data_IF_262635157789
#
_entry.id   IF_262635157789
#
_cell.length_a   1.000
_cell.length_b   1.000
_cell.length_c   1.000
_cell.angle_alpha   90.00
_cell.angle_beta   90.00
_cell.angle_gamma   90.00
#
_symmetry.space_group_name_H-M   'P 1'
#
loop_
_entity.id
_entity.type
_entity.pdbx_description
1 polymer ?
#
# COMPACT_ATOMS: atom_id res chain seq x y z
N UNK A 1 26.52 -9.66 5.40
CA UNK A 1 26.45 -8.85 4.23
C UNK A 1 24.95 -8.72 3.38
N UNK A 2 24.50 -7.68 2.91
CA UNK A 2 23.27 -7.65 2.25
C UNK A 2 23.25 -7.60 1.34
N UNK A 3 22.49 -8.82 0.50
CA UNK A 3 22.76 -9.67 -0.75
C UNK A 3 20.75 -9.11 -1.15
N UNK A 4 21.32 -9.11 -2.99
CA UNK A 4 19.90 -9.38 -3.33
C UNK A 4 18.89 -10.19 -3.38
N UNK A 5 19.62 -10.92 -3.35
CA UNK A 5 19.01 -12.39 -2.95
C UNK A 5 17.76 -12.21 -1.36
N UNK A 6 18.57 -11.88 -0.70
CA UNK A 6 17.67 -11.80 0.64
C UNK A 6 17.06 -10.24 1.06
N UNK A 7 17.03 -9.27 -0.14
CA UNK A 7 15.91 -8.53 0.01
C UNK A 7 14.80 -9.19 -0.88
N UNK A 8 14.67 -9.44 -1.75
CA UNK A 8 13.90 -10.04 -2.58
C UNK A 8 13.14 -11.42 -1.97
N UNK A 9 13.82 -12.12 -1.16
CA UNK A 9 13.56 -13.07 -0.30
C UNK A 9 12.21 -12.25 0.82
N UNK A 10 13.03 -10.95 1.37
CA UNK A 10 11.99 -10.20 2.14
C UNK A 10 10.71 -9.80 1.97
N UNK A 11 10.83 -9.04 0.75
CA UNK A 11 9.73 -8.34 -0.12
C UNK A 11 8.73 -9.50 -0.20
N UNK A 12 9.22 -10.63 -0.42
CA UNK A 12 8.34 -11.81 -1.42
C UNK A 12 7.46 -12.94 -0.28
N UNK A 13 8.58 -12.37 1.20
CA UNK A 13 8.12 -12.88 2.43
C UNK A 13 6.82 -11.47 3.12
N UNK A 14 7.07 -10.66 2.88
CA UNK A 14 5.62 -9.42 3.08
C UNK A 14 6.20 -8.95 3.90
N UNK A 15 7.98 -8.63 4.32
CA UNK A 15 9.13 -8.70 5.46
C UNK A 15 9.36 -6.93 4.84
N UNK A 16 8.55 -6.09 4.33
CA UNK A 16 8.76 -5.39 3.62
C UNK A 16 9.99 -3.79 4.29
N UNK A 17 8.98 -3.69 5.59
CA UNK A 17 9.87 -2.90 6.56
C UNK A 17 11.69 -3.78 6.81
N UNK A 18 11.55 -4.69 6.36
CA UNK A 18 13.13 -5.29 6.48
C UNK A 18 13.68 -4.62 5.50
N UNK A 19 13.43 -5.06 4.43
CA UNK A 19 13.71 -4.81 2.66
C UNK A 19 13.91 -3.40 2.91
N UNK A 20 13.03 -2.54 3.02
CA UNK A 20 13.64 -1.09 3.53
C UNK A 20 14.68 -0.86 4.12
N UNK A 21 14.94 -1.31 5.16
CA UNK A 21 16.12 -1.43 6.06
C UNK A 21 17.70 -1.58 5.20
N UNK A 22 17.05 -2.57 4.03
CA UNK A 22 18.25 -2.89 3.63
C UNK A 22 18.92 -2.34 2.32
N UNK A 23 17.77 -1.36 2.03
CA UNK A 23 18.06 -0.98 0.59
C UNK A 23 17.64 0.86 0.85
N UNK A 24 18.02 0.77 2.29
CA UNK A 24 17.82 2.51 2.85
C UNK A 24 16.62 3.48 2.25
N UNK A 25 15.78 2.56 1.77
CA UNK A 25 14.82 3.08 1.19
C UNK A 25 13.33 2.26 1.25
N UNK A 26 12.44 3.08 1.32
CA UNK A 26 11.34 2.04 1.01
C UNK A 26 10.79 1.27 -0.36
N UNK A 27 10.76 -0.18 -0.26
CA UNK A 27 10.66 -0.57 -1.37
C UNK A 27 8.96 -0.18 -2.24
N UNK A 28 9.34 0.24 -3.55
CA UNK A 28 8.39 0.74 -4.03
C UNK A 28 7.97 0.12 -5.57
N UNK A 29 6.29 0.23 -5.77
CA UNK A 29 5.75 -0.67 -7.26
C UNK A 29 5.56 0.54 -7.55
N UNK A 30 5.71 0.99 -9.12
CA UNK A 30 5.29 2.13 -10.28
C UNK A 30 4.27 1.30 -11.46
N UNK A 31 3.13 1.74 -11.66
CA UNK A 31 2.60 1.71 -12.63
C UNK A 31 1.61 2.47 -13.11
N UNK A 32 0.53 2.06 -13.68
CA UNK A 32 -0.53 2.97 -14.28
C UNK A 32 -1.99 2.63 -12.95
N UNK A 33 -2.06 3.74 -13.40
CA UNK A 33 -3.98 3.74 -12.66
C UNK A 33 -4.78 3.15 -13.04
N UNK A 34 -5.42 2.18 -12.93
CA UNK A 34 -6.39 1.26 -13.66
C UNK A 34 -7.72 1.54 -12.82
N UNK A 35 -8.97 1.34 -13.53
CA UNK A 35 -10.36 1.26 -13.37
C UNK A 35 -10.07 -0.15 -12.57
N UNK A 36 -10.74 0.22 -11.05
CA UNK A 36 -11.15 -1.04 -10.35
C UNK A 36 -12.69 -1.65 -10.82
N UNK A 37 -12.53 -3.07 -10.35
CA UNK A 37 -14.37 -3.74 -10.96
C UNK A 37 -15.01 -3.25 -9.68
N UNK A 38 -15.19 -2.10 -9.32
CA UNK A 38 -16.76 -1.50 -8.88
C UNK A 38 -17.02 -1.91 -7.34
N UNK A 39 -16.29 -2.77 -6.77
CA UNK A 39 -17.10 -3.30 -5.35
C UNK A 39 -16.19 -2.18 -4.27
N UNK A 40 -15.69 -1.32 -4.45
CA UNK A 40 -15.53 0.13 -3.90
C UNK A 40 -16.16 1.70 -4.43
N UNK A 41 -17.12 1.38 -5.31
CA UNK A 41 -17.44 2.78 -5.95
C UNK A 41 -18.76 3.50 -4.77
N UNK A 42 -18.52 2.66 -3.83
CA UNK A 42 -19.61 3.35 -2.57
C UNK A 42 -18.65 3.73 -1.45
N UNK A 43 -17.38 3.78 -1.26
CA UNK A 43 -16.49 3.79 -0.33
C UNK A 43 -16.22 5.02 0.18
N UNK A 44 -16.11 5.80 1.27
CA UNK A 44 -16.03 7.28 1.65
C UNK A 44 -14.74 7.44 1.96
N UNK A 45 -13.56 6.71 0.94
CA UNK A 45 -12.22 6.76 0.75
C UNK A 45 -11.57 6.56 -0.03
N UNK A 46 -11.18 7.49 -0.82
CA UNK A 46 -10.73 7.42 -2.64
C UNK A 46 -9.59 6.00 -2.73
N UNK A 47 -9.97 5.37 -3.54
CA UNK A 47 -9.17 4.35 -4.18
C UNK A 47 -8.50 4.00 -5.33
N UNK A 48 -7.57 3.77 -5.58
CA UNK A 48 -6.34 4.36 -6.47
C UNK A 48 -6.23 2.27 -7.28
N UNK A 49 -6.46 1.62 -8.24
CA UNK A 49 -5.97 0.27 -8.16
C UNK A 49 -4.51 0.34 -9.04
N UNK A 50 -3.38 -0.29 -8.79
CA UNK A 50 -2.29 -0.17 -9.35
C UNK A 50 -1.98 -1.58 -9.97
N UNK A 51 -1.79 -1.06 -11.67
CA UNK A 51 -1.41 -2.13 -12.90
C UNK A 51 0.08 -1.34 -12.61
N UNK A 52 0.94 -2.99 -11.97
CA UNK A 52 2.31 -2.98 -12.10
C UNK A 52 3.03 -4.27 -13.02
N UNK A 53 3.86 -4.00 -13.81
CA UNK A 53 4.76 -5.39 -14.26
C UNK A 53 5.80 -5.86 -13.49
N UNK A 54 6.16 -5.26 -12.17
CA UNK A 54 7.51 -5.59 -10.82
C UNK A 54 7.48 -7.36 -11.12
N UNK A 55 8.39 -7.73 -11.33
CA UNK A 55 8.71 -9.54 -10.94
C UNK A 55 8.44 -9.42 -9.79
N UNK A 56 8.86 -8.84 -8.43
CA UNK A 56 8.70 -9.15 -7.11
C UNK A 56 7.74 -7.93 -6.88
N UNK A 57 6.62 -9.01 -6.08
CA UNK A 57 5.68 -7.96 -5.21
C UNK A 57 5.37 -8.61 -3.84
N UNK A 58 5.05 -8.33 -2.94
CA UNK A 58 4.64 -8.32 -1.63
C UNK A 58 3.96 -9.41 -1.46
N UNK A 59 4.13 -10.13 -0.01
CA UNK A 59 3.62 -11.43 -0.26
C UNK A 59 1.72 -10.75 -0.07
N UNK A 60 0.67 -11.83 -0.02
CA UNK A 60 -0.90 -11.18 0.29
C UNK A 60 -0.89 -10.44 1.39
N UNK A 61 -1.25 -9.47 1.43
CA UNK A 61 -1.87 -8.81 2.89
C UNK A 61 -1.71 -7.41 2.86
N UNK A 62 -2.41 -6.40 3.54
CA UNK A 62 -2.86 -5.23 3.72
C UNK A 62 -1.48 -4.53 4.57
N UNK A 63 -0.91 -3.13 3.75
CA UNK A 63 0.28 -2.48 4.16
C UNK A 63 0.30 -1.26 4.08
N UNK A 64 0.55 -0.47 5.73
CA UNK A 64 0.71 0.86 5.40
C UNK A 64 1.69 1.41 4.23
N UNK A 65 1.25 2.23 3.60
CA UNK A 65 1.95 2.78 2.37
C UNK A 65 2.23 4.41 1.95
N UNK A 66 3.16 4.68 1.21
CA UNK A 66 2.79 6.01 0.66
C UNK A 66 2.66 6.16 -0.74
N UNK A 67 1.60 6.61 -1.37
CA UNK A 67 1.51 6.87 -2.77
C UNK A 67 1.96 7.96 -3.26
N UNK A 68 2.47 7.92 -4.25
CA UNK A 68 2.84 9.22 -5.05
C UNK A 68 2.30 9.13 -6.61
N UNK A 69 2.49 10.43 -7.10
CA UNK A 69 1.44 10.73 -8.22
C UNK A 69 3.27 10.70 -9.11
N UNK A 70 3.13 10.19 -9.99
CA UNK A 70 4.30 10.19 -11.11
C UNK A 70 5.14 11.50 -11.73
N UNK A 71 3.88 12.10 -11.95
CA UNK A 71 3.49 12.65 -13.25
C UNK A 71 3.15 14.34 -12.81
N UNK A 72 3.46 14.60 -11.15
CA UNK A 72 3.25 15.71 -10.44
C UNK A 72 3.79 15.52 -9.27
N UNK A 73 3.82 16.47 -8.07
CA UNK A 73 4.73 16.55 -6.84
C UNK A 73 3.53 15.90 -5.71
N UNK A 74 2.36 15.46 -6.39
CA UNK A 74 1.55 15.08 -5.05
C UNK A 74 1.68 13.85 -4.77
N UNK A 75 1.72 13.61 -3.38
CA UNK A 75 1.37 12.67 -2.35
C UNK A 75 0.74 12.41 -1.47
N UNK A 76 0.43 10.87 -0.79
CA UNK A 76 -0.75 10.64 0.27
C UNK A 76 -0.03 9.66 1.04
N UNK A 77 -0.40 9.80 2.00
CA UNK A 77 -0.69 8.79 3.43
C UNK A 77 -1.80 7.77 2.25
N UNK A 78 -1.61 6.05 2.43
CA UNK A 78 -2.22 5.43 2.14
C UNK A 78 -2.23 4.26 3.00
N UNK A 79 -3.09 3.28 2.71
CA UNK A 79 -3.08 1.72 3.07
C UNK A 79 -3.59 0.81 1.86
N UNK A 80 -2.48 -0.23 1.70
CA UNK A 80 -2.53 -1.04 0.43
C UNK A 80 -3.45 -2.53 0.46
N UNK A 81 -3.99 -2.75 -0.37
CA UNK A 81 -4.17 -4.33 -0.21
C UNK A 81 -3.50 -5.09 -1.35
N UNK A 82 -2.84 -5.94 -1.08
CA UNK A 82 -2.23 -7.10 -1.84
C UNK A 82 -2.52 -8.13 -1.93
N UNK A 83 -3.86 -8.86 -2.90
CA UNK A 83 -4.08 -9.61 -3.25
C UNK A 83 -4.23 -10.51 -4.79
N UNK A 84 -4.75 -11.18 -4.80
CA UNK A 84 -5.36 -12.05 -6.51
C UNK A 84 -6.60 -12.21 -6.48
N UNK A 85 -7.15 -11.91 -7.77
CA UNK A 85 -8.33 -12.13 -7.71
C UNK A 85 -8.31 -13.57 -8.51
N UNK A 86 -9.44 -14.18 -8.18
CA UNK A 86 -9.60 -15.26 -9.26
C UNK A 86 -9.93 -14.95 -10.89
N UNK A 87 -10.02 -15.34 -11.46
CA UNK A 87 -10.49 -14.92 -13.03
C UNK A 87 -11.08 -16.15 -13.54
N UNK A 88 -11.86 -16.26 -14.36
CA UNK A 88 -12.84 -17.72 -14.48
C UNK A 88 -11.91 -18.11 -16.33
N UNK A 89 -11.55 -18.73 -16.04
CA UNK A 89 -10.74 -19.87 -16.71
C UNK A 89 -8.96 -19.40 -17.01
N UNK A 90 -8.69 -18.53 -16.14
CA UNK A 90 -7.08 -17.97 -16.38
C UNK A 90 -6.64 -17.97 -14.49
N UNK A 91 -5.02 -18.10 -14.99
CA UNK A 91 -4.70 -18.03 -13.43
C UNK A 91 -4.90 -16.02 -12.71
N UNK A 92 -4.89 -16.54 -11.89
CA UNK A 92 -5.26 -15.16 -10.53
C UNK A 92 -4.60 -14.18 -10.54
N UNK A 93 -5.40 -13.22 -10.99
CA UNK A 93 -4.92 -11.82 -11.33
C UNK A 93 -4.08 -10.79 -10.56
N UNK A 94 -2.93 -10.62 -10.14
CA UNK A 94 -2.76 -9.32 -9.08
C UNK A 94 -3.32 -8.57 -9.24
N UNK A 95 -3.73 -8.29 -7.76
CA UNK A 95 -4.71 -6.83 -7.90
C UNK A 95 -3.72 -6.20 -6.47
N UNK A 96 -3.50 -4.97 -7.17
CA UNK A 96 -2.96 -3.67 -5.87
C UNK A 96 -3.83 -2.71 -5.82
N UNK A 97 -4.99 -3.14 -4.89
CA UNK A 97 -5.91 -1.26 -4.28
C UNK A 97 -5.57 -0.58 -3.08
N UNK A 98 -4.82 0.61 -3.48
CA UNK A 98 -4.48 1.43 -2.40
C UNK A 98 -5.58 2.66 -2.30
N UNK A 99 -6.06 2.92 -1.25
CA UNK A 99 -6.92 3.94 0.05
C UNK A 99 -5.99 4.57 0.19
N UNK A 100 -6.57 5.80 -0.38
CA UNK A 100 -5.75 7.41 0.22
C UNK A 100 -6.44 7.90 1.67
N UNK A 101 -5.51 8.17 2.36
CA UNK A 101 -5.89 8.74 3.75
C UNK A 101 -6.05 10.44 3.81
N UNK A 102 -4.91 10.22 3.32
CA UNK A 102 -5.32 12.47 3.01
C UNK A 102 -6.51 12.61 1.52
N UNK A 103 -7.01 13.78 1.93
CA UNK A 103 -7.77 14.40 1.03
C UNK A 103 -7.12 14.53 -0.14
N UNK A 104 -7.75 14.31 -1.03
CA UNK A 104 -7.84 13.47 -2.86
C UNK A 104 -8.18 14.77 -3.69
N UNK A 105 -7.87 15.29 -4.11
CA UNK A 105 -8.73 16.25 -4.70
C UNK A 105 -8.39 15.58 -7.02
N UNK A 106 -9.25 16.01 -7.88
CA UNK A 106 -8.87 15.58 -8.77
C UNK A 106 -7.42 16.49 -9.77
N UNK A 107 -7.31 16.05 -10.63
CA UNK A 107 -7.60 14.91 -11.18
C UNK A 107 -7.06 13.61 -10.75
N UNK A 108 -7.68 12.74 -11.25
CA UNK A 108 -7.20 11.36 -10.14
C UNK A 108 -5.95 10.89 -11.66
N UNK A 109 -4.39 10.58 -10.50
CA UNK A 109 -3.15 10.50 -11.45
C UNK A 109 -3.56 9.22 -12.42
N UNK A 110 -2.58 9.13 -13.60
CA UNK A 110 -2.54 8.31 -14.20
C UNK A 110 -1.78 7.41 -14.39
N UNK A 111 -0.79 7.49 -13.33
CA UNK A 111 0.30 6.83 -12.71
C UNK A 111 1.20 7.15 -11.51
N UNK A 112 0.81 6.04 -10.81
CA UNK A 112 1.86 6.15 -9.22
C UNK A 112 2.64 5.40 -8.98
N UNK A 113 3.44 5.90 -7.89
CA UNK A 113 4.36 4.96 -6.95
C UNK A 113 3.91 4.82 -5.65
N UNK A 114 3.69 3.22 -5.15
CA UNK A 114 3.28 3.13 -4.27
C UNK A 114 4.35 2.63 -3.00
N UNK A 115 5.44 3.16 -2.11
CA UNK A 115 6.15 2.69 -1.27
C UNK A 115 5.58 2.25 0.04
N UNK A 116 5.95 0.42 0.18
CA UNK A 116 5.54 -0.10 1.22
C UNK A 116 6.80 -0.05 2.62
N UNK A 117 5.49 0.31 3.28
CA UNK A 117 6.33 0.52 4.65
C UNK A 117 6.69 -0.54 5.81
N UNK A 118 5.38 -0.89 6.03
CA UNK A 118 5.17 -1.67 6.57
C UNK A 118 3.96 -2.98 6.40
N UNK A 119 3.80 -4.15 7.36
CA UNK A 119 3.06 -4.81 7.13
C UNK A 119 2.12 -4.90 8.41
N UNK A 120 0.61 -4.68 8.05
CA UNK A 120 -0.49 -4.15 9.05
C UNK A 120 -1.25 -5.88 9.13
N UNK A 121 -1.33 -6.83 8.28
CA UNK A 121 -1.91 -8.19 8.29
C UNK A 121 -2.07 -8.86 7.32
N UNK A 122 -1.87 -10.08 6.95
CA UNK A 122 -2.37 -10.28 6.06
C UNK A 122 -3.85 -10.63 5.84
N UNK A 123 -3.79 -11.06 4.21
CA UNK A 123 -5.03 -10.46 3.24
C UNK A 123 -6.50 -11.88 4.12
N UNK A 124 -7.50 -11.68 4.28
CA UNK A 124 -8.37 -12.33 4.73
C UNK A 124 -10.24 -12.53 4.11
N UNK A 125 -10.52 -13.29 3.62
CA UNK A 125 -11.88 -13.54 3.14
C UNK A 125 -12.74 -13.02 4.62
N UNK A 126 -14.11 -11.92 4.27
CA UNK A 126 -14.76 -11.80 5.39
C UNK A 126 -16.31 -12.47 4.62
N UNK A 127 -16.83 -12.34 5.77
CA UNK A 127 -18.21 -13.06 5.96
C UNK A 127 -19.46 -12.57 5.29
N UNK A 128 -19.51 -11.16 5.31
CA UNK A 128 -20.44 -10.06 5.06
C UNK A 128 -19.55 -9.05 4.14
N UNK A 129 -20.22 -8.14 3.62
CA UNK A 129 -19.73 -6.58 3.31
C UNK A 129 -19.50 -5.85 4.73
N UNK A 130 -20.39 -5.68 5.72
CA UNK A 130 -20.34 -5.17 6.96
C UNK A 130 -18.98 -5.56 7.84
N UNK A 131 -18.91 -6.96 7.58
CA UNK A 131 -17.62 -7.49 8.45
C UNK A 131 -16.01 -6.50 7.77
N UNK A 132 -16.42 -6.45 6.52
CA UNK A 132 -15.16 -6.44 5.34
C UNK A 132 -14.72 -4.43 5.98
N UNK A 133 -16.19 -3.85 6.01
CA UNK A 133 -15.92 -2.55 5.96
C UNK A 133 -15.60 -1.99 7.75
N UNK A 134 -15.80 -3.07 8.48
CA UNK A 134 -15.64 -2.80 10.14
C UNK A 134 -13.86 -2.87 9.86
N UNK A 135 -13.40 -4.01 8.91
CA UNK A 135 -11.89 -4.28 9.29
C UNK A 135 -11.15 -3.29 8.76
N UNK A 136 -11.66 -2.41 7.39
CA UNK A 136 -11.27 -1.61 6.72
C UNK A 136 -11.20 -0.49 7.72
N UNK A 137 -12.34 -0.08 8.33
CA UNK A 137 -12.24 1.37 9.29
C UNK A 137 -11.09 0.80 10.76
N UNK A 138 -11.14 -0.08 10.92
CA UNK A 138 -10.20 -0.15 11.79
C UNK A 138 -8.51 -0.56 11.60
N UNK A 139 -8.03 -0.82 10.01
CA UNK A 139 -6.89 -0.90 9.46
C UNK A 139 -6.49 0.95 8.98
N UNK A 140 -7.88 1.34 8.87
CA UNK A 140 -7.57 3.02 8.52
C UNK A 140 -7.31 3.87 9.77
N UNK A 141 -7.92 3.44 10.96
CA UNK A 141 -7.29 3.87 12.23
C UNK A 141 -6.09 3.79 12.18
N UNK A 142 -5.77 2.55 12.29
CA UNK A 142 -4.47 2.12 12.88
C UNK A 142 -3.01 3.25 11.81
N UNK A 143 -3.47 2.95 10.43
CA UNK A 143 -2.84 3.84 9.38
C UNK A 143 -2.51 5.25 10.23
N UNK A 144 -3.82 5.88 10.09
CA UNK A 144 -3.64 7.35 10.74
C UNK A 144 -2.53 7.33 12.26
N UNK A 145 -3.10 6.69 13.10
CA UNK A 145 -2.25 6.62 14.29
C UNK A 145 -0.55 6.41 14.00
N UNK A 146 -0.27 5.54 13.38
CA UNK A 146 1.29 5.29 12.22
C UNK A 146 1.85 6.67 12.56
N UNK A 147 0.85 6.83 10.80
CA UNK A 147 1.59 8.39 10.22
C UNK A 147 1.66 9.81 11.07
N UNK A 148 0.39 9.55 12.01
CA UNK A 148 0.61 11.01 13.51
C UNK A 148 1.78 10.69 14.27
N UNK A 149 2.15 9.39 14.61
CA UNK A 149 3.53 9.40 15.65
C UNK A 149 4.54 9.68 14.22
N UNK A 150 4.37 9.07 13.20
CA UNK A 150 6.06 9.60 12.19
C UNK A 150 6.62 11.34 12.02
N UNK A 151 4.98 11.57 12.12
CA UNK A 151 5.11 13.26 11.61
C UNK A 151 5.30 13.64 13.23
N UNK A 152 4.90 13.34 13.96
CA UNK A 152 5.45 14.09 15.65
C UNK A 152 6.91 13.79 15.85
N UNK A 153 7.31 12.45 15.76
CA UNK A 153 8.57 11.41 15.65
C UNK A 153 9.59 12.60 14.61
N UNK A 154 9.51 13.02 13.24
CA UNK A 154 9.95 13.87 12.21
C UNK A 154 10.40 15.30 12.36
N UNK A 155 8.74 15.60 13.56
CA UNK A 155 9.04 17.40 14.11
C UNK A 155 9.58 17.36 15.72
N UNK A 156 10.55 16.42 15.91
CA UNK A 156 11.07 16.92 17.37
C UNK A 156 12.51 17.79 16.97
N UNK A 157 13.02 18.57 18.18
CA UNK A 157 14.55 19.16 17.58
C UNK A 157 14.99 18.54 17.77
N UNK A 158 16.00 17.94 16.68
CA UNK A 158 18.05 17.31 17.22
C UNK A 158 17.69 17.80 18.49
N UNK A 159 17.95 17.72 19.89
CA UNK A 159 18.32 17.52 20.88
C UNK A 159 19.80 17.16 20.47
N UNK A 160 21.14 18.30 20.30
CA UNK A 160 21.93 18.38 20.04
C UNK A 160 22.69 17.75 21.60
N UNK A 161 23.07 16.52 21.69
CA UNK A 161 24.29 16.12 23.06
C UNK A 161 25.54 16.27 23.01
#
# INVERSE_FOLDING_TARGET
MVSSSGIREAILAGRVALAGRLLQHPYGLDGDVVKGHGVGARQTVPTLNLATRAEVVPARGVYLTRTADLDSSRAWNSISNVGYRPTFGASDVLSIETFLLDPFDDPTPRRIRVDFLCRVRDERQFESPEALKAQILRDVRCARSYFRRVKAWLSRPLTRA
#
